data_IF_581633729002
#
_entry.id   IF_581633729002
#
_cell.length_a   1.000
_cell.length_b   1.000
_cell.length_c   1.000
_cell.angle_alpha   90.00
_cell.angle_beta   90.00
_cell.angle_gamma   90.00
#
_symmetry.space_group_name_H-M   'P 1'
#
loop_
_entity.id
_entity.type
_entity.pdbx_description
1 polymer ?
#
# COMPACT_ATOMS: atom_id res chain seq x y z
N UNK A 1 -16.93 2.99 -0.45
CA UNK A 1 -16.73 4.18 -1.12
C UNK A 1 -17.98 4.77 -1.72
N UNK A 2 -17.44 6.28 -2.23
CA UNK A 2 -19.10 6.52 -3.74
C UNK A 2 -17.77 6.95 -4.85
N UNK A 3 -18.11 6.92 -6.14
CA UNK A 3 -17.72 7.60 -7.28
C UNK A 3 -17.44 8.62 -7.62
N UNK A 4 -17.77 9.90 -6.75
CA UNK A 4 -17.00 11.11 -6.26
C UNK A 4 -16.12 11.22 -5.67
N UNK A 5 -15.58 10.44 -4.70
CA UNK A 5 -14.67 9.93 -3.50
C UNK A 5 -13.62 8.73 -4.16
N UNK A 6 -14.21 8.55 -5.18
CA UNK A 6 -13.13 7.50 -5.27
C UNK A 6 -12.84 8.36 -6.87
N UNK A 7 -13.13 8.85 -7.65
CA UNK A 7 -12.91 9.48 -8.92
C UNK A 7 -11.83 10.85 -8.20
N UNK A 8 -12.28 11.58 -6.97
CA UNK A 8 -10.91 12.63 -6.17
C UNK A 8 -10.09 12.01 -5.88
N UNK A 9 -10.28 10.78 -5.30
CA UNK A 9 -8.70 9.81 -5.09
C UNK A 9 -7.92 9.68 -5.68
N UNK A 10 -8.16 9.15 -6.86
CA UNK A 10 -7.73 9.09 -8.23
C UNK A 10 -7.22 10.36 -9.02
N UNK A 11 -7.65 11.52 -9.11
CA UNK A 11 -7.14 12.95 -9.96
C UNK A 11 -5.64 13.34 -8.72
N UNK A 12 -5.80 13.03 -7.58
CA UNK A 12 -4.95 13.75 -6.79
C UNK A 12 -3.56 12.83 -6.38
N UNK A 13 -4.24 11.31 -5.74
CA UNK A 13 -3.31 10.23 -5.60
C UNK A 13 -2.75 8.92 -6.18
N UNK A 14 -3.25 9.11 -7.53
CA UNK A 14 -3.38 7.99 -8.19
C UNK A 14 -1.64 7.07 -8.55
N UNK A 15 -0.68 7.85 -8.06
CA UNK A 15 0.52 7.84 -9.09
C UNK A 15 1.32 7.02 -7.52
N UNK A 16 0.87 7.90 -6.18
CA UNK A 16 1.66 7.30 -4.99
C UNK A 16 0.40 6.17 -3.90
N UNK A 17 -0.84 6.06 -4.96
CA UNK A 17 -1.47 5.19 -4.09
C UNK A 17 -2.12 3.86 -4.71
N UNK A 18 -2.48 3.04 -4.52
CA UNK A 18 -4.23 1.99 -4.88
C UNK A 18 -4.52 1.15 -4.03
N UNK A 19 -5.04 0.42 -4.50
CA UNK A 19 -6.23 -0.73 -3.65
C UNK A 19 -5.53 -1.63 -3.39
N UNK A 20 -6.13 -3.03 -2.92
CA UNK A 20 -5.19 -4.08 -2.00
C UNK A 20 -6.28 -5.03 -3.27
N UNK A 21 -6.43 -4.96 -4.56
CA UNK A 21 -7.57 -5.55 -5.23
C UNK A 21 -6.59 -5.70 -6.51
N UNK A 22 -6.79 -6.72 -7.06
CA UNK A 22 -5.92 -7.83 -7.89
C UNK A 22 -7.41 -8.04 -8.98
N UNK A 23 -7.31 -8.30 -10.68
CA UNK A 23 -7.11 -9.06 -11.53
C UNK A 23 -7.04 -10.74 -10.73
N UNK A 24 -7.63 -11.73 -11.16
CA UNK A 24 -7.93 -13.35 -11.03
C UNK A 24 -6.51 -13.67 -11.08
N UNK A 25 -5.98 -14.83 -10.50
CA UNK A 25 -4.68 -15.26 -10.71
C UNK A 25 -4.66 -16.14 -12.36
N UNK A 26 -4.19 -16.11 -13.39
CA UNK A 26 -3.86 -16.80 -14.64
C UNK A 26 -2.97 -18.50 -14.26
N UNK A 27 -2.00 -18.52 -15.35
CA UNK A 27 -1.58 -19.75 -15.73
C UNK A 27 -0.33 -19.63 -14.45
N UNK A 28 0.01 -18.42 -13.89
CA UNK A 28 1.12 -18.04 -13.09
C UNK A 28 0.89 -17.34 -12.05
N UNK A 29 1.45 -17.42 -10.71
CA UNK A 29 1.54 -15.98 -9.63
C UNK A 29 1.56 -14.65 -10.38
N UNK A 30 1.92 -14.59 -11.47
CA UNK A 30 2.23 -13.22 -11.49
C UNK A 30 1.01 -12.65 -12.94
N UNK A 31 0.58 -13.60 -13.41
CA UNK A 31 -0.44 -13.46 -14.28
C UNK A 31 -1.68 -12.07 -13.58
N UNK A 32 -1.87 -11.43 -14.57
CA UNK A 32 -2.84 -10.22 -14.39
C UNK A 32 -3.01 -9.43 -13.04
N UNK A 33 -1.02 -9.32 -12.78
CA UNK A 33 -0.97 -8.39 -11.41
C UNK A 33 -1.03 -7.19 -11.55
N UNK A 34 -0.82 -6.71 -13.12
CA UNK A 34 -0.98 -5.59 -13.49
C UNK A 34 -2.31 -4.71 -14.42
N UNK A 35 -3.23 -6.27 -14.43
CA UNK A 35 -4.74 -5.85 -15.17
C UNK A 35 -5.46 -4.57 -13.52
N UNK A 36 -5.04 -2.92 -14.65
CA UNK A 36 -5.99 -2.15 -13.35
C UNK A 36 -7.32 -1.88 -14.15
N UNK A 37 -7.97 -2.90 -14.66
CA UNK A 37 -9.08 -2.99 -15.30
C UNK A 37 -9.72 -3.16 -14.26
N UNK A 38 -9.40 -4.35 -13.43
CA UNK A 38 -10.25 -4.31 -12.37
C UNK A 38 -10.81 -3.34 -10.74
N UNK A 39 -10.06 -1.98 -11.23
CA UNK A 39 -10.28 -0.99 -10.83
C UNK A 39 -11.08 0.02 -11.16
N UNK A 40 -11.69 0.08 -12.34
CA UNK A 40 -12.60 0.43 -13.11
C UNK A 40 -13.81 0.09 -12.07
N UNK A 41 -14.52 1.17 -11.87
CA UNK A 41 -16.20 0.71 -11.69
C UNK A 41 -17.00 0.58 -12.84
N UNK A 42 -16.71 1.26 -13.87
CA UNK A 42 -17.41 0.55 -14.78
C UNK A 42 -17.20 -0.68 -15.24
N UNK A 43 -16.22 -0.78 -15.55
CA UNK A 43 -16.07 -2.89 -15.45
C UNK A 43 -16.17 -3.47 -14.42
N UNK A 44 -15.79 -2.99 -13.11
CA UNK A 44 -16.22 -3.59 -11.94
C UNK A 44 -17.05 -2.95 -11.11
N UNK A 45 -18.45 -3.13 -11.05
CA UNK A 45 -19.50 -1.92 -10.50
C UNK A 45 -19.22 -2.18 -9.07
N UNK A 46 -18.85 -3.67 -8.23
CA UNK A 46 -18.93 -3.61 -6.89
C UNK A 46 -17.56 -3.32 -6.61
N UNK A 47 -16.68 -2.62 -6.95
CA UNK A 47 -14.92 -2.23 -6.67
C UNK A 47 -15.61 -0.99 -5.49
N UNK A 48 -16.43 -0.27 -5.30
CA UNK A 48 -16.46 0.42 -4.59
C UNK A 48 -16.97 0.34 -2.86
N UNK A 49 -17.78 -1.09 -2.97
CA UNK A 49 -18.28 -1.91 -2.00
C UNK A 49 -17.12 -2.62 -1.38
N UNK A 50 -15.93 -2.11 -2.08
CA UNK A 50 -15.19 -3.83 -1.37
C UNK A 50 -14.06 -2.58 -0.82
N UNK A 51 -13.67 -1.38 -1.47
CA UNK A 51 -12.46 -0.55 -0.71
C UNK A 51 -12.95 -0.18 0.47
N UNK A 52 -11.93 -0.36 1.11
CA UNK A 52 -11.77 -0.09 2.86
C UNK A 52 -10.77 1.09 3.26
N UNK A 53 -10.72 2.46 3.49
CA UNK A 53 -9.67 3.12 3.39
C UNK A 53 -9.04 3.20 5.10
N UNK A 54 -10.26 2.58 5.64
CA UNK A 54 -10.11 2.17 7.10
C UNK A 54 -8.72 0.99 7.71
N UNK A 55 -8.08 0.13 6.50
CA UNK A 55 -6.85 -0.54 6.41
C UNK A 55 -6.18 -0.04 5.92
N UNK A 56 -5.00 0.29 6.06
CA UNK A 56 -3.51 1.03 5.53
C UNK A 56 -2.74 0.08 5.34
N UNK A 57 -2.28 -0.34 4.08
CA UNK A 57 -1.13 -1.37 4.08
C UNK A 57 -0.07 0.08 3.36
N UNK A 58 1.11 0.26 4.29
CA UNK A 58 2.08 1.53 4.15
C UNK A 58 3.58 0.79 3.97
N UNK A 59 3.89 1.15 2.45
CA UNK A 59 5.24 0.98 2.21
C UNK A 59 6.33 2.05 2.45
N UNK A 60 7.73 2.23 2.24
CA UNK A 60 8.52 2.98 2.59
C UNK A 60 8.32 4.56 1.25
N UNK A 61 8.51 4.01 0.13
CA UNK A 61 8.90 5.28 -1.08
C UNK A 61 8.39 4.40 -2.39
N UNK A 62 8.64 5.25 -3.42
CA UNK A 62 8.26 4.29 -4.70
C UNK A 62 10.03 4.06 -4.77
N UNK A 63 9.44 2.97 -5.43
CA UNK A 63 11.02 2.47 -5.90
C UNK A 63 11.33 2.70 -7.02
N UNK A 64 10.47 2.60 -8.19
CA UNK A 64 11.06 2.72 -9.95
C UNK A 64 10.31 3.20 -10.72
N UNK A 65 10.71 3.83 -10.59
CA UNK A 65 10.36 5.30 -11.85
C UNK A 65 9.10 5.54 -11.86
N UNK A 66 9.16 6.45 -13.03
CA UNK A 66 7.14 7.54 -12.67
C UNK A 66 6.27 6.48 -13.29
N UNK A 67 5.86 6.41 -12.05
CA UNK A 67 4.37 5.32 -11.97
C UNK A 67 3.43 6.27 -12.96
N UNK A 68 3.19 6.39 -14.38
CA UNK A 68 2.64 7.09 -15.20
C UNK A 68 0.94 6.95 -15.55
N UNK A 69 0.53 4.96 -14.99
CA UNK A 69 -0.56 4.60 -14.96
C UNK A 69 -1.31 4.95 -13.79
N UNK A 70 -2.22 5.53 -13.34
CA UNK A 70 -3.24 5.46 -11.99
C UNK A 70 -3.26 4.35 -11.27
N UNK A 71 -3.22 4.21 -10.07
CA UNK A 71 -3.59 2.83 -9.43
C UNK A 71 -2.20 2.10 -9.63
N UNK A 72 -1.41 2.27 -10.73
CA UNK A 72 -0.31 1.13 -10.72
C UNK A 72 0.84 1.16 -9.91
N UNK A 73 0.70 1.76 -8.56
CA UNK A 73 1.58 1.69 -7.64
C UNK A 73 1.28 0.27 -6.97
N UNK A 74 2.23 -0.56 -6.78
CA UNK A 74 1.90 -2.02 -6.31
C UNK A 74 1.18 -3.11 -7.07
N UNK A 75 1.37 -3.04 -8.43
CA UNK A 75 0.73 -3.40 -9.68
C UNK A 75 1.21 -3.93 -10.47
N UNK A 76 2.22 -4.25 -10.34
CA UNK A 76 3.88 -4.30 -11.06
C UNK A 76 3.49 -5.42 -12.20
N UNK A 77 3.26 -5.21 -13.10
CA UNK A 77 3.49 -6.32 -14.05
C UNK A 77 4.64 -6.89 -14.73
N UNK A 78 5.98 -6.44 -14.32
CA UNK A 78 6.96 -6.91 -14.28
C UNK A 78 7.62 -8.10 -13.95
N UNK A 79 8.39 -9.32 -15.17
CA UNK A 79 8.87 -10.10 -14.60
C UNK A 79 9.52 -10.34 -12.93
N UNK A 80 10.16 -9.50 -12.72
CA UNK A 80 11.13 -9.32 -11.50
C UNK A 80 9.94 -8.55 -10.05
N UNK A 81 9.27 -8.32 -10.38
CA UNK A 81 7.71 -7.82 -9.27
C UNK A 81 7.26 -9.16 -8.42
N UNK A 82 7.25 -8.27 -7.47
CA UNK A 82 6.82 -9.33 -6.21
C UNK A 82 5.66 -9.13 -6.00
N UNK A 83 5.24 -7.70 -6.18
CA UNK A 83 3.34 -7.84 -5.77
C UNK A 83 2.27 -8.64 -5.73
N UNK A 84 2.73 -9.61 -6.60
CA UNK A 84 1.66 -10.81 -6.68
C UNK A 84 1.55 -11.65 -5.21
N UNK A 85 2.79 -11.75 -4.23
CA UNK A 85 2.74 -12.02 -3.08
C UNK A 85 1.47 -11.12 -2.14
N UNK A 86 1.34 -10.00 -1.91
CA UNK A 86 0.45 -9.12 -1.54
C UNK A 86 -0.80 -9.37 -2.38
N UNK A 87 -1.59 -9.69 -2.98
CA UNK A 87 -2.12 -10.20 -3.39
C UNK A 87 -2.60 -12.08 -3.14
N UNK A 88 -1.73 -12.45 -3.22
CA UNK A 88 -1.83 -13.98 -2.49
C UNK A 88 -2.09 -13.78 -1.17
N UNK A 89 -1.53 -12.91 -0.75
CA UNK A 89 -1.90 -12.78 1.25
C UNK A 89 -3.19 -12.08 1.64
N UNK A 90 -3.45 -11.21 0.73
CA UNK A 90 -4.60 -10.25 1.12
C UNK A 90 -5.98 -10.91 0.57
N UNK A 91 -6.05 -11.48 -0.07
CA UNK A 91 -7.18 -12.83 -1.02
C UNK A 91 -7.96 -13.14 0.07
N UNK A 92 -9.07 -12.92 0.37
CA UNK A 92 -9.82 -13.48 0.91
C UNK A 92 -9.45 -13.57 2.06
N UNK A 93 -9.27 -12.07 2.86
CA UNK A 93 -9.20 -11.21 4.03
C UNK A 93 -9.69 -10.37 4.02
N UNK A 94 -9.39 -9.58 5.33
CA UNK A 94 -10.02 -8.16 5.79
C UNK A 94 -9.02 -7.21 4.93
N UNK A 95 -7.76 -7.74 4.32
CA UNK A 95 -7.30 -7.00 3.74
C UNK A 95 -7.34 -6.71 2.46
N UNK A 96 -8.11 -7.75 1.69
CA UNK A 96 -8.85 -7.19 0.58
C UNK A 96 -9.35 -6.35 0.19
N UNK A 97 -9.42 -5.03 -0.79
CA UNK A 97 -10.17 -3.74 -0.81
C UNK A 97 -9.22 -2.60 0.68
N UNK A 98 -8.08 -3.15 1.08
CA UNK A 98 -7.55 -1.73 1.69
C UNK A 98 -6.85 -1.02 1.26
N UNK A 99 -6.57 0.27 1.74
CA UNK A 99 -5.97 1.57 0.81
C UNK A 99 -4.53 0.99 1.02
N UNK A 100 -3.67 1.15 -0.15
CA UNK A 100 -2.29 1.04 -0.67
C UNK A 100 -1.16 1.65 -0.78
N UNK A 101 -0.41 2.90 -0.02
CA UNK A 101 0.51 4.27 -0.41
C UNK A 101 1.83 3.80 0.36
N UNK A 102 2.32 4.77 0.06
CA UNK A 102 3.76 5.32 0.32
C UNK A 102 4.13 6.19 1.84
N UNK A 103 4.71 5.87 2.73
CA UNK A 103 5.02 7.28 3.64
C UNK A 103 5.90 8.31 3.16
N UNK A 104 6.70 7.89 2.64
CA UNK A 104 7.68 9.05 1.90
C UNK A 104 7.69 8.76 0.10
N UNK A 105 6.72 10.18 -0.06
CA UNK A 105 6.49 11.01 -1.53
C UNK A 105 7.44 11.62 -2.05
N UNK A 106 7.73 11.30 -3.74
CA UNK A 106 8.47 12.79 -4.01
C UNK A 106 10.22 12.16 -3.63
N UNK A 107 10.50 11.19 -3.32
CA UNK A 107 11.85 10.39 -2.73
C UNK A 107 11.83 9.07 -3.98
N UNK A 108 12.34 9.62 -5.08
CA UNK A 108 12.42 8.12 -5.79
C UNK A 108 14.56 7.83 -5.17
N UNK A 109 14.08 6.82 -4.57
CA UNK A 109 15.56 6.20 -4.20
C UNK A 109 15.01 4.89 -3.78
N UNK A 110 15.68 3.38 -4.66
CA UNK A 110 15.78 2.75 -4.56
C UNK A 110 16.18 1.92 -3.42
N UNK A 111 17.22 2.19 -2.87
CA UNK A 111 17.61 2.18 -1.57
C UNK A 111 17.21 2.84 -0.10
N UNK A 112 16.87 1.40 0.14
CA UNK A 112 15.55 1.96 1.74
C UNK A 112 17.16 2.52 2.68
N UNK A 113 17.97 2.16 2.80
CA UNK A 113 19.19 2.61 3.41
C UNK A 113 19.64 3.79 3.19
N UNK A 114 19.68 4.35 2.09
CA UNK A 114 19.96 5.56 1.51
C UNK A 114 18.62 6.86 2.13
N UNK A 115 17.95 6.38 1.54
CA UNK A 115 16.30 7.05 2.56
C UNK A 115 16.06 7.27 3.96
N UNK A 116 16.63 5.84 4.73
CA UNK A 116 16.87 6.38 6.11
C UNK A 116 17.93 7.06 6.26
N UNK A 117 19.51 7.39 5.91
CA UNK A 117 20.75 8.51 6.16
C UNK A 117 19.81 9.86 5.81
N UNK A 118 19.08 9.63 4.66
CA UNK A 118 18.46 10.66 4.45
C UNK A 118 17.54 11.94 5.16
N UNK A 119 16.66 11.34 5.43
CA UNK A 119 15.74 11.03 6.83
C UNK A 119 16.15 11.56 7.97
N UNK A 120 17.16 11.21 8.41
CA UNK A 120 17.94 11.40 9.54
C UNK A 120 18.59 12.50 9.84
N UNK A 121 19.28 13.28 8.87
CA UNK A 121 19.36 14.53 8.75
C UNK A 121 18.96 15.55 7.92
N UNK A 122 17.69 15.26 7.70
CA UNK A 122 16.45 15.64 7.18
C UNK A 122 15.11 15.82 7.86
N UNK A 123 15.25 16.22 9.34
CA UNK A 123 13.74 15.64 9.60
C UNK A 123 12.55 16.63 9.48
N UNK A 124 12.94 17.59 9.21
CA UNK A 124 11.82 18.48 8.25
C UNK A 124 10.81 18.11 7.36
N UNK A 125 12.00 17.41 6.44
CA UNK A 125 11.54 16.48 5.22
C UNK A 125 10.22 15.27 5.41
N UNK A 126 11.40 14.57 7.02
CA UNK A 126 10.27 13.53 7.02
C UNK A 126 8.76 14.07 7.71
N UNK A 127 8.87 15.05 8.52
CA UNK A 127 7.39 16.02 8.95
C UNK A 127 6.61 15.88 8.33
N UNK A 128 7.04 16.55 6.76
CA UNK A 128 6.39 17.16 5.97
C UNK A 128 5.68 16.08 4.79
N UNK A 129 6.56 14.69 4.90
CA UNK A 129 5.94 14.01 4.41
C UNK A 129 4.87 13.62 5.45
N UNK A 130 4.71 12.91 6.82
CA UNK A 130 4.20 13.24 7.91
C UNK A 130 2.69 13.13 7.80
N UNK A 131 2.82 14.75 7.86
CA UNK A 131 1.96 15.68 7.23
C UNK A 131 0.69 15.41 6.11
N UNK A 132 1.71 15.08 5.31
CA UNK A 132 1.08 15.22 3.87
C UNK A 132 0.15 13.88 3.90
N UNK A 133 1.19 12.82 4.61
CA UNK A 133 0.64 11.20 4.55
C UNK A 133 -1.09 11.54 5.36
N UNK A 134 -1.22 12.28 6.89
CA UNK A 134 -2.17 12.01 7.36
C UNK A 134 -3.30 12.92 6.66
N UNK A 135 -3.25 14.01 5.74
CA UNK A 135 -4.04 15.08 4.99
C UNK A 135 -4.46 13.73 3.94
N UNK A 136 -3.54 12.68 3.42
CA UNK A 136 -3.78 12.14 2.19
C UNK A 136 -4.82 11.04 2.69
N UNK A 137 -4.76 10.13 4.06
CA UNK A 137 -5.87 9.81 4.58
C UNK A 137 -7.11 10.49 4.99
N UNK A 138 -6.77 11.79 5.33
CA UNK A 138 -8.28 12.42 6.03
C UNK A 138 -8.70 12.51 4.63
N UNK A 139 -8.10 12.71 3.48
CA UNK A 139 -9.04 13.43 2.51
C UNK A 139 -9.66 11.60 1.55
N UNK A 140 -8.68 10.70 1.13
CA UNK A 140 -9.39 9.63 1.53
C UNK A 140 -10.48 8.80 1.93
N UNK A 141 -11.04 9.43 3.50
CA UNK A 141 -12.27 9.77 3.92
C UNK A 141 -11.56 8.19 5.10
N UNK A 142 -10.60 7.98 5.59
CA UNK A 142 -10.30 7.20 6.52
C UNK A 142 -10.41 7.57 7.58
N UNK A 143 -11.08 7.39 9.10
CA UNK A 143 -11.75 7.00 10.16
C UNK A 143 -11.18 6.11 11.02
N UNK A 144 -10.06 6.83 11.71
CA UNK A 144 -8.78 6.17 12.89
C UNK A 144 -8.43 4.64 12.30
N UNK A 145 -7.95 4.80 11.47
CA UNK A 145 -7.39 3.74 9.95
C UNK A 145 -6.35 2.92 10.63
N UNK A 146 -6.17 1.52 10.84
CA UNK A 146 -5.26 0.51 11.10
C UNK A 146 -3.88 0.77 10.13
N UNK A 147 -3.04 1.02 10.32
CA UNK A 147 -1.69 1.27 9.80
C UNK A 147 -1.00 -0.42 9.66
N UNK A 148 -0.86 -0.88 8.37
CA UNK A 148 0.23 -2.15 8.29
C UNK A 148 1.42 -1.98 7.46
N UNK A 149 2.45 -1.68 8.17
CA UNK A 149 4.09 -1.51 8.06
C UNK A 149 4.00 -2.21 7.06
N UNK A 150 4.54 -2.60 5.39
CA UNK A 150 5.41 -3.32 4.96
C UNK A 150 6.78 -3.25 5.60
N UNK A 151 7.52 -4.05 6.25
CA UNK A 151 9.19 -4.11 6.79
C UNK A 151 9.05 -3.14 7.82
N UNK A 152 10.86 -3.35 7.96
CA UNK A 152 11.07 -2.10 9.03
C UNK A 152 11.15 -1.12 9.17
N UNK A 153 11.33 -0.29 7.95
CA UNK A 153 11.61 1.10 7.48
C UNK A 153 10.41 1.65 7.87
N UNK A 154 9.42 1.34 7.11
CA UNK A 154 7.73 1.95 7.11
C UNK A 154 7.28 2.02 8.69
N UNK A 155 7.58 0.68 9.00
CA UNK A 155 7.28 0.56 10.64
C UNK A 155 7.93 1.28 11.55
N UNK A 156 9.11 1.58 11.40
CA UNK A 156 10.37 2.78 11.94
C UNK A 156 9.43 3.89 11.88
N UNK A 157 9.15 4.33 10.95
CA UNK A 157 8.61 5.82 10.55
C UNK A 157 6.78 6.11 11.66
N UNK A 158 6.46 4.62 11.14
CA UNK A 158 4.52 5.30 11.66
C UNK A 158 4.98 5.06 12.92
N UNK A 159 5.65 4.27 13.63
CA UNK A 159 6.06 4.47 15.29
C UNK A 159 6.42 5.07 15.73
N UNK A 160 7.56 6.10 15.24
CA UNK A 160 8.25 7.06 15.78
C UNK A 160 7.37 8.35 16.30
N UNK A 161 6.37 8.57 14.79
CA UNK A 161 5.66 9.44 14.60
C UNK A 161 4.14 9.38 15.09
N UNK A 162 3.46 8.40 14.81
CA UNK A 162 2.08 8.04 14.90
C UNK A 162 1.31 6.99 15.96
N UNK A 163 2.66 6.39 16.95
CA UNK A 163 1.97 5.34 17.52
C UNK A 163 1.46 5.59 18.70
N UNK A 164 1.32 7.15 19.43
CA UNK A 164 0.40 7.62 19.98
C UNK A 164 -1.42 7.43 19.60
N UNK A 165 -1.59 7.92 18.64
CA UNK A 165 -2.83 7.50 17.95
C UNK A 165 -3.97 7.07 17.09
N UNK A 166 -2.68 6.04 16.74
CA UNK A 166 -2.93 4.73 15.57
C UNK A 166 -2.70 3.55 15.53
N UNK A 167 -3.66 2.43 15.57
CA UNK A 167 -2.99 1.22 15.63
C UNK A 167 -1.77 0.70 14.47
N UNK A 168 -1.02 0.38 14.56
CA UNK A 168 0.35 0.08 13.89
C UNK A 168 0.52 -1.47 13.56
N UNK A 169 0.77 -2.57 12.90
CA UNK A 169 0.67 -3.64 12.79
C UNK A 169 2.36 -3.21 11.91
N UNK A 170 3.16 -4.90 11.87
CA UNK A 170 3.86 -4.84 10.80
C UNK A 170 4.08 -6.50 10.44
N UNK A 171 4.18 -6.04 9.02
CA UNK A 171 4.28 -7.36 7.93
C UNK A 171 6.09 -7.27 7.58
N UNK A 172 5.98 -8.24 6.84
CA UNK A 172 7.15 -8.46 6.52
C UNK A 172 7.49 -7.75 5.37
N UNK A 173 8.23 -7.36 4.37
CA UNK A 173 8.39 -6.39 3.41
C UNK A 173 7.79 -7.64 2.09
N UNK A 174 7.09 -7.25 1.47
CA UNK A 174 6.75 -8.19 0.35
C UNK A 174 7.63 -8.67 -0.48
N UNK A 175 8.70 -7.89 -0.79
CA UNK A 175 10.38 -8.21 -1.86
C UNK A 175 11.12 -8.93 -1.08
N UNK A 176 10.53 -9.87 0.01
CA UNK A 176 11.24 -10.78 0.96
C UNK A 176 11.25 -11.79 0.29
N UNK A 177 12.76 -12.20 0.56
CA UNK A 177 13.57 -13.64 -0.04
C UNK A 177 12.40 -15.49 0.81
N UNK A 178 11.04 -15.13 0.22
CA UNK A 178 10.41 -16.11 0.98
C UNK A 178 9.52 -16.78 -0.01
N UNK A 179 8.40 -18.07 0.04
CA UNK A 179 7.15 -18.12 -1.12
C UNK A 179 5.96 -17.33 -0.85
N UNK A 180 4.95 -17.37 -1.74
CA UNK A 180 3.79 -16.55 -1.86
C UNK A 180 3.41 -17.20 -0.43
N UNK A 181 3.05 -18.61 -0.14
CA UNK A 181 2.57 -19.50 1.29
C UNK A 181 3.04 -18.96 2.28
N UNK A 182 4.51 -18.74 2.42
CA UNK A 182 5.07 -18.94 3.68
C UNK A 182 4.53 -16.98 4.06
N UNK A 183 4.35 -15.96 3.08
CA UNK A 183 4.48 -14.66 3.09
C UNK A 183 2.93 -14.62 3.75
N UNK A 184 2.12 -15.72 2.71
CA UNK A 184 0.64 -14.92 3.24
C UNK A 184 0.40 -15.55 4.92
N UNK A 185 1.04 -16.64 5.57
CA UNK A 185 1.46 -17.02 6.88
C UNK A 185 1.33 -16.16 7.71
N UNK A 186 2.92 -15.52 7.68
CA UNK A 186 3.11 -14.70 7.84
C UNK A 186 2.20 -12.94 8.16
N UNK A 187 2.10 -12.72 7.06
CA UNK A 187 0.50 -11.77 6.91
C UNK A 187 -0.43 -11.95 7.85
N UNK A 188 -1.21 -13.63 8.00
CA UNK A 188 -2.60 -13.89 8.59
C UNK A 188 -1.79 -13.83 10.51
N UNK A 189 -0.67 -13.92 10.62
CA UNK A 189 -1.06 -13.46 12.23
C UNK A 189 -0.64 -12.68 13.16
N UNK A 190 -0.49 -11.77 11.75
CA UNK A 190 -0.88 -9.99 12.01
C UNK A 190 -1.84 -10.07 12.43
N UNK A 191 -3.10 -9.84 11.09
CA UNK A 191 -4.44 -9.73 10.95
C UNK A 191 -5.41 -10.41 11.93
N UNK A 192 -4.75 -11.10 12.58
CA UNK A 192 -5.42 -11.82 13.45
C UNK A 192 -4.95 -10.74 14.90
N UNK A 193 -4.31 -9.85 14.87
CA UNK A 193 -4.29 -8.74 15.69
C UNK A 193 -5.36 -7.33 15.58
N UNK A 194 -6.51 -7.40 14.41
CA UNK A 194 -7.11 -6.57 14.59
C UNK A 194 -8.27 -6.54 15.16
N UNK A 195 -8.60 -7.82 15.49
CA UNK A 195 -10.14 -8.08 16.13
C UNK A 195 -8.89 -8.62 18.03
#
# INVERSE_FOLDING_TARGET
>A
MNEDKFEFIKSKYQYWSSWAVWAEEGDSPKSNVGDLSILDPKRNPKILEILNPNIVLVALNVSRGDITQPFANFHDSRPEATDFKIRYATKNTILWGAYMTDIIKDFEEKVSGKVRSFLKNNRDFEKENIDFFLNELSEVGAINPTFIAFGNDAYDILKRNLKEEFNILKIPHYAVYTGKEKYREQVAKQCRQIF
#
